data_IF_284919515016
#
_entry.id   IF_284919515016
#
_cell.length_a   1.000
_cell.length_b   1.000
_cell.length_c   1.000
_cell.angle_alpha   90.00
_cell.angle_beta   90.00
_cell.angle_gamma   90.00
#
_symmetry.space_group_name_H-M   'P 1'
#
loop_
_entity.id
_entity.type
_entity.pdbx_description
1 polymer ?
#
# COMPACT_ATOMS: atom_id res chain seq x y z
N UNK A 1 6.15 -21.08 -13.96
CA UNK A 1 5.62 -21.44 -12.90
C UNK A 1 4.91 -22.08 -12.07
N UNK A 2 5.17 -22.79 -11.18
CA UNK A 2 4.76 -23.93 -10.29
C UNK A 2 3.29 -23.78 -9.54
N UNK A 3 2.06 -24.65 -9.66
CA UNK A 3 1.32 -24.03 -8.48
C UNK A 3 1.87 -23.79 -7.17
N UNK A 4 3.00 -24.24 -6.59
CA UNK A 4 3.81 -23.98 -5.38
C UNK A 4 3.94 -22.66 -5.34
N UNK A 5 4.93 -22.27 -5.99
CA UNK A 5 5.48 -21.27 -6.19
C UNK A 5 4.43 -19.51 -5.83
N UNK A 6 2.96 -20.03 -7.06
CA UNK A 6 1.69 -19.23 -7.22
C UNK A 6 1.40 -19.14 -5.62
N UNK A 7 1.34 -20.02 -5.09
CA UNK A 7 0.77 -20.12 -3.41
C UNK A 7 1.71 -19.61 -2.49
N UNK A 8 3.01 -19.54 -2.64
CA UNK A 8 4.11 -18.82 -1.70
C UNK A 8 4.05 -17.26 -2.05
N UNK A 9 3.65 -16.95 -3.55
CA UNK A 9 3.95 -15.53 -4.04
C UNK A 9 2.52 -14.95 -3.28
N UNK A 10 1.01 -15.69 -3.37
CA UNK A 10 -0.09 -15.79 -2.77
C UNK A 10 0.21 -15.42 -1.56
N UNK A 11 0.98 -16.25 -0.84
CA UNK A 11 0.93 -16.12 0.65
C UNK A 11 1.78 -14.68 1.42
N UNK A 12 3.33 -14.23 0.35
CA UNK A 12 3.96 -12.97 0.42
C UNK A 12 3.17 -11.83 0.26
N UNK A 13 2.07 -11.81 -0.67
CA UNK A 13 1.26 -10.84 -0.96
C UNK A 13 0.45 -10.57 -0.54
N UNK A 14 -0.82 -11.51 -0.08
CA UNK A 14 -1.92 -11.30 0.89
C UNK A 14 -0.69 -10.73 2.08
N UNK A 15 -0.04 -11.74 3.08
CA UNK A 15 0.67 -10.82 4.64
C UNK A 15 0.86 -9.53 4.48
N UNK A 16 1.73 -8.73 3.25
CA UNK A 16 2.77 -7.60 3.21
C UNK A 16 1.77 -6.87 2.63
N UNK A 17 0.60 -6.94 1.95
CA UNK A 17 -0.13 -5.67 0.84
C UNK A 17 -0.32 -4.75 1.98
N UNK A 18 -1.23 -5.02 3.21
CA UNK A 18 -1.66 -4.12 3.83
C UNK A 18 -0.98 -3.96 5.28
N UNK A 19 0.28 -4.80 5.59
CA UNK A 19 0.67 -4.38 6.37
C UNK A 19 1.83 -3.45 6.49
N UNK A 20 2.07 -2.33 6.99
CA UNK A 20 3.37 -1.27 6.71
C UNK A 20 4.86 -2.10 6.47
N UNK A 21 4.66 -2.91 5.63
CA UNK A 21 6.14 -4.02 5.15
C UNK A 21 6.46 -3.84 3.61
N UNK A 22 5.64 -3.53 3.29
CA UNK A 22 6.14 -3.36 1.30
C UNK A 22 5.80 -4.56 0.96
N UNK A 23 4.63 -4.74 0.00
CA UNK A 23 4.21 -6.02 -0.42
C UNK A 23 5.55 -6.39 -1.51
N UNK A 24 5.64 -5.07 -2.70
CA UNK A 24 6.77 -5.04 -3.65
C UNK A 24 8.25 -5.35 -3.38
N UNK A 25 8.57 -4.80 -2.20
CA UNK A 25 9.83 -5.89 -1.89
C UNK A 25 10.05 -6.56 -1.45
N UNK A 26 8.78 -7.58 -0.70
CA UNK A 26 8.44 -8.86 -0.16
C UNK A 26 8.46 -9.96 -1.18
N UNK A 27 7.77 -9.45 -2.48
CA UNK A 27 7.27 -10.62 -3.77
C UNK A 27 9.14 -10.19 -4.35
N UNK A 28 9.45 -9.40 -4.33
CA UNK A 28 11.15 -9.56 -5.01
C UNK A 28 12.07 -9.55 -4.39
N UNK A 29 12.29 -9.57 -2.76
CA UNK A 29 12.67 -10.86 -2.46
C UNK A 29 12.77 -12.22 -2.57
N UNK A 30 11.10 -12.63 -1.93
CA UNK A 30 10.91 -13.89 -2.19
C UNK A 30 11.36 -14.22 -3.41
N UNK A 31 11.31 -13.67 -4.79
CA UNK A 31 11.17 -14.03 -6.67
C UNK A 31 13.39 -14.47 -6.57
N UNK A 32 13.88 -13.31 -5.71
CA UNK A 32 15.20 -13.43 -5.81
C UNK A 32 15.81 -14.40 -5.31
N UNK A 33 15.08 -15.16 -3.81
CA UNK A 33 15.63 -16.13 -2.83
C UNK A 33 15.19 -17.47 -3.96
N UNK A 34 14.30 -17.45 -4.65
CA UNK A 34 13.58 -18.61 -5.16
C UNK A 34 14.19 -18.72 -6.53
N UNK A 35 15.04 -17.87 -7.29
CA UNK A 35 15.63 -18.01 -8.54
C UNK A 35 14.47 -17.74 -9.19
N UNK A 36 13.57 -17.14 -9.11
CA UNK A 36 11.90 -17.36 -9.81
C UNK A 36 12.06 -16.04 -10.66
N UNK A 37 12.04 -15.61 -11.90
CA UNK A 37 11.88 -14.54 -12.47
C UNK A 37 10.21 -14.63 -12.86
N UNK A 38 9.74 -13.98 -12.53
CA UNK A 38 8.07 -13.62 -12.64
C UNK A 38 8.07 -12.91 -13.99
N UNK A 39 8.30 -12.56 -14.82
CA UNK A 39 8.19 -11.90 -16.22
C UNK A 39 6.57 -11.65 -16.21
N UNK A 40 5.80 -12.18 -15.43
CA UNK A 40 4.36 -11.77 -15.76
C UNK A 40 4.05 -11.20 -14.93
N UNK A 41 3.88 -9.45 -15.55
CA UNK A 41 2.94 -8.24 -14.98
C UNK A 41 1.36 -8.80 -14.50
N UNK A 42 1.32 -9.50 -15.42
CA UNK A 42 -0.19 -10.15 -14.87
C UNK A 42 -0.70 -11.15 -13.66
N UNK A 43 0.75 -11.80 -13.33
CA UNK A 43 0.27 -12.32 -12.33
C UNK A 43 0.42 -11.59 -11.15
N UNK A 44 1.39 -10.60 -11.17
CA UNK A 44 1.52 -9.81 -10.32
C UNK A 44 0.49 -8.91 -10.07
N UNK A 45 -0.16 -8.26 -10.78
CA UNK A 45 -1.80 -7.37 -11.04
C UNK A 45 -2.62 -8.23 -10.34
N UNK A 46 -2.79 -9.87 -10.97
CA UNK A 46 -3.63 -10.61 -10.02
C UNK A 46 -3.54 -10.90 -8.77
N UNK A 47 -2.59 -11.26 -8.35
CA UNK A 47 -2.40 -11.21 -6.88
C UNK A 47 -2.71 -9.48 -6.05
N UNK A 48 -2.39 -8.65 -6.51
CA UNK A 48 -3.26 -7.60 -5.78
C UNK A 48 -4.78 -7.15 -5.99
N UNK A 49 -5.25 -8.33 -6.70
CA UNK A 49 -6.47 -8.36 -7.13
C UNK A 49 -7.32 -9.14 -6.43
N UNK A 50 -6.64 -10.43 -5.64
CA UNK A 50 -6.53 -10.75 -4.42
C UNK A 50 -7.26 -10.21 -3.53
N UNK A 51 -6.18 -9.44 -3.08
CA UNK A 51 -5.53 -8.87 -2.22
C UNK A 51 -7.25 -7.55 -1.95
N UNK A 52 -7.13 -7.10 -3.17
CA UNK A 52 -7.70 -6.21 -3.15
C UNK A 52 -9.51 -7.13 -2.61
N UNK A 53 -9.79 -7.67 -2.60
CA UNK A 53 -11.14 -8.88 -2.47
C UNK A 53 -10.70 -8.97 -1.00
N UNK A 54 -9.88 -9.14 -0.70
CA UNK A 54 -9.41 -9.21 1.12
C UNK A 54 -10.27 -7.73 2.14
N UNK A 55 -9.46 -6.71 1.45
CA UNK A 55 -10.07 -4.93 1.95
C UNK A 55 -11.21 -4.80 1.49
N UNK A 56 -12.19 -5.05 0.28
CA UNK A 56 -13.28 -5.08 0.22
C UNK A 56 -14.11 -6.09 1.12
N UNK A 57 -13.78 -6.86 1.42
CA UNK A 57 -14.22 -7.69 2.12
C UNK A 57 -14.95 -7.25 3.91
N UNK A 58 -13.29 -6.98 4.12
CA UNK A 58 -13.26 -6.18 5.64
C UNK A 58 -14.02 -5.19 5.72
N UNK A 59 -13.76 -4.28 4.43
CA UNK A 59 -14.22 -2.86 4.76
C UNK A 59 -15.85 -2.86 3.93
N UNK A 60 -16.52 -3.88 3.70
CA UNK A 60 -17.59 -3.81 2.81
C UNK A 60 -19.06 -2.33 3.36
N UNK A 61 -19.06 -2.72 4.61
CA UNK A 61 -19.78 -1.77 5.04
C UNK A 61 -19.55 0.23 4.86
N UNK A 62 -18.23 0.16 4.72
CA UNK A 62 -18.07 1.42 4.87
C UNK A 62 -17.84 1.99 3.30
N UNK A 63 -17.54 1.03 2.04
CA UNK A 63 -17.46 0.96 0.73
C UNK A 63 -18.62 1.40 0.43
N UNK A 64 -19.82 0.67 1.13
CA UNK A 64 -21.24 0.84 0.95
C UNK A 64 -21.79 2.32 1.17
N UNK A 65 -21.13 2.41 2.13
CA UNK A 65 -21.58 4.13 2.81
C UNK A 65 -20.86 4.85 1.94
N UNK A 66 -19.34 4.66 1.31
CA UNK A 66 -19.16 5.79 0.37
C UNK A 66 -19.61 5.79 -1.00
N UNK A 67 -19.93 4.43 -1.70
CA UNK A 67 -20.94 4.33 -2.50
C UNK A 67 -22.40 5.18 -2.93
N UNK A 68 -23.13 5.34 -1.29
CA UNK A 68 -24.30 6.00 -1.35
C UNK A 68 -23.99 7.51 -1.48
N UNK A 69 -22.69 7.96 -0.70
CA UNK A 69 -22.23 9.28 -0.37
C UNK A 69 -21.81 9.75 -1.80
N UNK A 70 -21.28 8.92 -2.74
CA UNK A 70 -20.81 9.08 -3.92
C UNK A 70 -22.10 9.82 -5.04
N UNK A 71 -22.81 8.51 -5.12
CA UNK A 71 -24.13 9.17 -5.78
C UNK A 71 -25.13 10.11 -5.51
N UNK A 72 -25.26 10.45 -4.28
CA UNK A 72 -26.15 11.81 -3.43
C UNK A 72 -25.05 12.71 -4.08
N UNK A 73 -23.74 12.67 -3.07
CA UNK A 73 -22.76 14.12 -4.09
C UNK A 73 -23.11 14.14 -5.42
N UNK A 74 -23.00 13.39 -6.53
CA UNK A 74 -23.01 13.29 -7.96
C UNK A 74 -24.80 13.87 -7.83
N UNK A 75 -25.79 13.38 -7.17
CA UNK A 75 -26.83 13.69 -7.90
C UNK A 75 -27.36 15.55 -7.13
N UNK A 76 -26.54 15.90 -6.21
CA UNK A 76 -26.41 17.21 -5.64
C UNK A 76 -25.97 18.04 -6.18
N UNK A 77 -24.98 17.65 -6.54
CA UNK A 77 -24.04 18.54 -7.91
C UNK A 77 -25.06 18.86 -9.30
N UNK A 78 -25.63 18.00 -10.07
CA UNK A 78 -26.44 17.73 -10.99
C UNK A 78 -27.65 19.06 -10.59
N UNK A 79 -28.02 19.12 -9.20
CA UNK A 79 -29.04 19.30 -8.63
C UNK A 79 -28.90 21.47 -8.16
N UNK A 80 -27.47 21.38 -8.45
CA UNK A 80 -27.07 22.49 -7.68
C UNK A 80 -26.86 22.91 -6.61
N UNK A 81 -27.47 22.14 -5.40
CA UNK A 81 -27.28 21.81 -3.83
C UNK A 81 -26.18 21.21 -3.30
N UNK A 82 -24.89 21.56 -4.02
CA UNK A 82 -23.99 20.85 -3.62
C UNK A 82 -23.34 22.07 -2.49
N UNK A 83 -23.11 21.77 -1.60
CA UNK A 83 -22.44 22.73 -0.69
C UNK A 83 -21.66 21.85 0.55
N UNK A 84 -20.06 22.80 0.52
CA UNK A 84 -18.95 21.98 0.92
C UNK A 84 -18.82 21.81 2.48
N UNK A 85 -19.86 23.20 3.16
CA UNK A 85 -19.58 23.08 4.41
C UNK A 85 -20.83 22.54 5.28
N UNK A 86 -21.69 21.78 4.48
CA UNK A 86 -22.45 21.16 4.76
C UNK A 86 -22.76 19.58 4.59
N UNK A 87 -21.29 19.27 4.12
CA UNK A 87 -21.36 17.88 3.93
C UNK A 87 -21.23 17.10 4.76
N UNK A 88 -22.10 15.67 4.88
CA UNK A 88 -21.86 14.71 6.46
C UNK A 88 -20.77 13.80 6.19
N UNK A 89 -20.29 13.24 7.34
CA UNK A 89 -19.19 12.87 7.30
C UNK A 89 -18.38 11.76 6.38
N UNK A 90 -19.62 10.89 5.59
CA UNK A 90 -19.41 10.15 4.59
C UNK A 90 -19.03 10.73 3.04
N UNK A 91 -19.29 11.83 3.42
CA UNK A 91 -19.39 12.73 1.87
C UNK A 91 -18.06 13.03 2.02
N UNK A 92 -17.71 13.79 3.11
CA UNK A 92 -16.37 14.54 3.42
C UNK A 92 -14.97 13.60 3.56
N UNK A 93 -15.55 12.30 3.94
CA UNK A 93 -14.53 11.01 3.86
C UNK A 93 -13.90 10.82 2.42
N UNK A 94 -15.07 10.26 1.43
CA UNK A 94 -14.95 10.39 0.28
C UNK A 94 -14.17 11.67 -0.61
N UNK A 95 -14.43 12.97 -0.33
CA UNK A 95 -13.89 13.94 -1.09
C UNK A 95 -12.58 13.80 -0.15
N UNK A 96 -12.05 13.72 0.83
CA UNK A 96 -10.73 13.57 1.16
C UNK A 96 -9.90 12.33 0.87
N UNK A 97 -11.22 11.35 0.33
CA UNK A 97 -10.18 10.32 -0.38
C UNK A 97 -9.70 10.78 -2.01
N UNK A 98 -10.97 11.36 -2.45
CA UNK A 98 -10.57 11.70 -4.22
C UNK A 98 -9.24 12.94 -4.14
N UNK A 99 -9.31 14.12 -3.14
CA UNK A 99 -7.97 14.92 -3.25
C UNK A 99 -6.78 14.16 -3.12
N UNK A 100 -7.00 12.93 -2.15
CA UNK A 100 -5.74 12.04 -1.96
C UNK A 100 -5.28 11.36 -2.87
N UNK A 101 -6.13 11.08 -4.45
CA UNK A 101 -6.08 10.19 -5.19
C UNK A 101 -5.04 11.56 -6.15
N UNK A 102 -5.13 12.73 -6.24
CA UNK A 102 -4.87 13.47 -7.28
C UNK A 102 -3.73 13.19 -7.20
N UNK A 103 -2.79 13.59 -6.71
CA UNK A 103 -1.38 14.03 -6.93
C UNK A 103 -0.53 12.04 -7.55
N UNK A 104 -1.44 11.03 -7.62
CA UNK A 104 -1.12 9.84 -8.48
C UNK A 104 -1.08 10.28 -9.94
N UNK A 105 -1.24 11.39 -10.65
CA UNK A 105 -1.66 11.83 -11.99
C UNK A 105 -0.38 12.31 -11.96
N UNK A 106 -0.12 12.79 -11.32
CA UNK A 106 1.97 13.33 -10.90
C UNK A 106 3.09 12.04 -11.79
N UNK A 107 2.33 11.25 -11.62
CA UNK A 107 3.19 9.91 -12.15
C UNK A 107 3.09 9.98 -14.10
N UNK A 108 2.16 10.87 -14.28
CA UNK A 108 1.86 11.07 -16.01
C UNK A 108 2.96 12.49 -16.29
N UNK A 109 3.82 12.90 -15.60
CA UNK A 109 3.89 14.21 -15.76
C UNK A 109 5.41 13.56 -17.00
N UNK A 110 5.66 14.34 -17.93
CA UNK A 110 6.75 13.89 -17.94
C UNK A 110 8.08 14.60 -17.45
N UNK A 111 9.03 13.94 -17.06
CA UNK A 111 10.38 14.36 -16.20
C UNK A 111 11.45 14.96 -17.24
N UNK A 112 11.39 16.65 -17.15
CA UNK A 112 12.45 17.35 -17.65
C UNK A 112 13.49 16.90 -18.47
N UNK A 113 13.93 16.61 -19.81
CA UNK A 113 15.66 16.44 -20.16
C UNK A 113 15.28 14.78 -20.20
N UNK A 114 14.47 13.91 -20.13
CA UNK A 114 14.32 12.67 -20.11
C UNK A 114 13.82 11.97 -21.37
N UNK A 115 12.68 12.85 -21.81
CA UNK A 115 11.84 12.27 -22.22
C UNK A 115 10.39 10.85 -21.97
N UNK A 116 11.05 10.94 -20.79
CA UNK A 116 10.10 10.15 -20.07
C UNK A 116 9.21 10.42 -18.98
N UNK A 117 8.15 9.45 -18.92
CA UNK A 117 7.02 9.78 -17.43
C UNK A 117 7.60 9.34 -16.51
N UNK A 118 7.39 10.12 -14.87
CA UNK A 118 7.97 9.75 -13.94
C UNK A 118 7.44 7.87 -13.32
N UNK A 119 6.45 7.61 -14.13
CA UNK A 119 5.81 6.14 -14.04
C UNK A 119 7.19 5.41 -14.49
N UNK A 120 7.99 5.61 -15.74
CA UNK A 120 8.77 4.96 -15.93
C UNK A 120 9.91 4.95 -15.88
N UNK A 121 10.59 5.94 -15.12
CA UNK A 121 11.81 5.75 -13.60
C UNK A 121 11.36 4.80 -12.66
N UNK A 122 9.96 5.05 -12.67
CA UNK A 122 9.63 3.30 -11.66
C UNK A 122 9.98 2.44 -12.04
N UNK A 123 9.74 2.20 -13.28
CA UNK A 123 9.12 1.03 -13.90
C UNK A 123 11.15 0.13 -14.20
N UNK A 124 12.29 1.17 -14.64
CA UNK A 124 13.26 1.38 -14.71
C UNK A 124 14.07 0.79 -13.57
N UNK A 125 13.69 1.29 -12.25
CA UNK A 125 13.98 0.75 -11.01
C UNK A 125 13.65 -0.24 -10.29
N UNK A 126 12.87 -0.96 -10.99
CA UNK A 126 11.61 -1.65 -10.43
C UNK A 126 12.43 -3.19 -11.69
N UNK A 127 13.23 -3.31 -12.66
CA UNK A 127 13.39 -4.03 -13.64
C UNK A 127 14.81 -4.76 -12.97
N UNK A 128 15.39 -3.85 -12.13
CA UNK A 128 16.79 -3.80 -11.92
C UNK A 128 16.60 -5.55 -11.02
N UNK A 129 17.54 -6.16 -11.01
CA UNK A 129 18.60 -7.59 -11.21
C UNK A 129 18.55 -7.69 -9.73
N UNK A 130 19.20 -6.74 -9.19
CA UNK A 130 19.57 -6.28 -7.81
C UNK A 130 18.89 -6.37 -6.57
N UNK A 131 18.59 -6.37 -5.44
CA UNK A 131 18.22 -5.90 -4.33
C UNK A 131 18.43 -4.82 -3.23
N UNK A 132 18.97 -4.35 -3.93
CA UNK A 132 19.68 -3.16 -2.87
C UNK A 132 18.42 -1.91 -2.75
N UNK A 133 17.74 -1.61 -4.03
CA UNK A 133 16.79 -0.34 -3.84
C UNK A 133 15.55 -1.20 -2.60
N UNK A 134 15.26 -2.14 -2.76
CA UNK A 134 14.40 -3.04 -1.82
C UNK A 134 14.44 -2.50 -0.70
N UNK A 135 16.34 -2.94 -0.47
CA UNK A 135 16.78 -2.76 1.11
C UNK A 135 16.68 -1.43 1.41
N UNK A 136 17.39 -0.38 0.62
CA UNK A 136 17.16 1.14 0.79
C UNK A 136 15.24 1.58 0.84
N UNK A 137 14.08 1.18 0.56
CA UNK A 137 12.81 1.54 0.04
C UNK A 137 12.52 0.58 1.61
N UNK A 138 13.01 -0.41 2.38
CA UNK A 138 12.29 -0.78 3.12
C UNK A 138 12.91 -0.37 4.63
N UNK A 139 14.65 0.87 4.57
CA UNK A 139 14.88 1.10 5.77
C UNK A 139 14.26 2.70 5.50
N UNK A 140 13.19 3.44 4.23
CA UNK A 140 12.73 4.34 4.48
C UNK A 140 11.72 4.38 4.96
N UNK A 141 10.60 3.24 4.86
CA UNK A 141 9.45 2.50 4.91
C UNK A 141 9.53 2.73 6.79
N UNK A 142 10.89 1.73 6.91
CA UNK A 142 11.31 1.82 8.59
C UNK A 142 11.08 3.42 9.25
N UNK A 143 12.23 4.34 8.73
CA UNK A 143 11.99 5.68 9.33
C UNK A 143 10.71 6.44 9.26
N UNK A 144 9.88 6.07 7.88
CA UNK A 144 8.86 7.24 7.95
C UNK A 144 7.71 6.43 9.12
N UNK A 145 7.66 4.87 9.42
CA UNK A 145 6.87 4.30 10.27
C UNK A 145 7.40 5.12 11.89
N UNK A 146 8.73 4.94 12.07
CA UNK A 146 9.52 5.88 13.49
C UNK A 146 8.84 6.58 13.06
N UNK A 147 9.10 8.04 12.74
CA UNK A 147 8.60 9.33 12.44
C UNK A 147 7.15 9.65 12.97
N UNK A 148 6.42 8.64 12.15
CA UNK A 148 4.52 8.60 12.34
C UNK A 148 4.37 8.06 13.69
N UNK A 149 4.79 7.21 14.16
CA UNK A 149 4.64 6.88 14.78
C UNK A 149 5.07 7.76 16.92
N UNK A 150 5.98 8.27 16.17
CA UNK A 150 6.58 8.97 17.57
C UNK A 150 5.97 10.62 17.41
N UNK A 151 4.98 11.22 16.28
CA UNK A 151 4.43 12.04 16.00
C UNK A 151 3.13 11.42 16.72
N UNK A 152 2.48 10.49 16.68
CA UNK A 152 1.22 9.73 17.41
C UNK A 152 1.14 10.05 18.92
N UNK A 153 2.44 9.41 18.97
CA UNK A 153 2.46 9.65 20.72
C UNK A 153 2.66 11.09 21.55
N UNK A 154 3.16 12.22 20.04
CA UNK A 154 2.70 13.44 21.03
C UNK A 154 1.48 14.33 20.30
N UNK A 155 0.55 13.21 20.09
CA UNK A 155 -0.73 14.32 19.56
C UNK A 155 -1.33 14.18 20.74
N UNK A 156 -2.54 14.97 20.46
CA UNK A 156 -3.27 15.77 21.31
C UNK A 156 -4.32 14.54 22.00
N UNK A 157 -4.80 14.45 23.02
CA UNK A 157 -5.57 13.47 23.31
C UNK A 157 -6.90 14.14 23.50
N UNK A 158 -7.84 13.66 22.77
CA UNK A 158 -9.30 13.63 22.98
C UNK A 158 -10.66 12.71 23.61
N UNK A 159 -10.72 13.29 24.84
CA UNK A 159 -11.89 12.98 26.12
C UNK A 159 -13.34 12.64 25.76
N UNK A 160 -13.80 12.08 25.27
CA UNK A 160 -15.33 11.79 25.35
C UNK A 160 -16.16 10.89 26.56
N UNK A 161 -17.32 10.59 26.80
CA UNK A 161 -17.95 9.83 27.13
C UNK A 161 -18.63 8.92 26.47
N UNK A 162 -18.74 7.50 26.58
CA UNK A 162 -19.16 6.31 26.21
C UNK A 162 -20.21 6.72 26.68
N UNK A 163 -21.11 5.71 25.48
CA UNK A 163 -23.19 5.69 25.52
C UNK A 163 -23.14 4.98 27.46
N UNK A 164 -21.71 3.99 27.43
CA UNK A 164 -21.77 3.53 28.95
C UNK A 164 -21.73 4.22 29.94
N UNK A 165 -21.61 5.47 29.80
CA UNK A 165 -20.96 6.56 31.09
C UNK A 165 -19.70 6.45 31.36
N UNK A 166 -18.62 6.02 30.50
CA UNK A 166 -16.91 5.28 30.80
C UNK A 166 -16.67 6.97 30.42
N UNK A 167 -15.24 7.25 30.69
CA UNK A 167 -14.38 8.13 29.70
C UNK A 167 -13.96 7.67 28.98
N UNK A 168 -13.59 7.55 27.33
CA UNK A 168 -13.13 7.30 26.83
C UNK A 168 -12.16 7.96 26.30
N UNK A 169 -10.76 7.86 25.69
CA UNK A 169 -9.70 8.65 25.17
C UNK A 169 -9.24 8.15 23.91
N UNK A 170 -9.55 9.40 22.67
CA UNK A 170 -8.65 8.91 21.28
C UNK A 170 -7.24 9.87 21.21
N UNK A 171 -6.11 9.50 21.01
CA UNK A 171 -4.97 9.72 20.57
C UNK A 171 -5.13 10.95 19.45
N UNK A 172 -4.98 11.95 18.90
CA UNK A 172 -4.90 12.34 17.41
C UNK A 172 -6.23 12.72 17.01
N UNK A 173 -6.46 13.27 16.05
CA UNK A 173 -8.11 13.54 15.40
C UNK A 173 -8.20 12.10 13.91
N UNK A 174 -9.81 12.00 14.50
CA UNK A 174 -10.23 11.03 13.30
C UNK A 174 -10.64 11.75 11.71
N UNK A 175 -10.83 13.24 12.01
CA UNK A 175 -11.36 13.83 10.54
C UNK A 175 -10.11 14.22 9.96
N UNK A 176 -10.27 14.24 8.70
CA UNK A 176 -9.46 14.37 7.62
C UNK A 176 -9.71 16.48 7.20
N UNK A 177 -8.55 16.79 6.93
CA UNK A 177 -8.84 17.78 6.34
C UNK A 177 -7.88 17.86 5.04
N UNK A 178 -8.19 19.37 4.06
CA UNK A 178 -7.93 18.69 2.84
C UNK A 178 -6.03 18.51 2.50
N UNK A 179 -5.60 19.68 3.81
CA UNK A 179 -3.95 19.74 3.63
C UNK A 179 -3.47 17.69 4.05
N UNK A 180 -4.66 17.00 4.98
CA UNK A 180 -3.83 16.04 5.41
C UNK A 180 -3.91 14.85 4.09
N UNK A 181 -5.29 15.31 3.20
CA UNK A 181 -5.08 14.10 2.12
C UNK A 181 -4.07 14.41 1.38
N UNK A 182 -3.99 15.81 1.23
CA UNK A 182 -2.79 16.16 0.07
C UNK A 182 -1.82 15.54 0.43
N UNK A 183 -0.96 15.50 1.82
CA UNK A 183 0.23 15.43 2.25
C UNK A 183 -0.02 13.55 2.10
N UNK A 184 -0.94 12.94 2.14
CA UNK A 184 -0.80 11.40 2.08
C UNK A 184 -0.68 11.17 0.82
N UNK A 185 -1.23 11.99 0.19
CA UNK A 185 -1.52 11.52 -1.52
C UNK A 185 -0.28 12.01 -2.34
N UNK A 186 0.42 12.75 -1.66
CA UNK A 186 1.89 13.35 -2.07
C UNK A 186 2.78 12.18 -1.53
N UNK A 187 3.10 11.62 -0.52
CA UNK A 187 3.28 10.36 -0.10
C UNK A 187 2.77 9.08 -0.63
N UNK A 188 1.69 9.02 -1.15
CA UNK A 188 1.41 8.11 -1.75
C UNK A 188 2.17 7.98 -3.60
N UNK A 189 2.24 9.16 -4.08
CA UNK A 189 2.64 9.29 -5.11
C UNK A 189 3.97 8.74 -4.88
N UNK A 190 5.04 9.56 -4.35
CA UNK A 190 6.18 9.07 -3.85
C UNK A 190 6.78 7.72 -3.52
N UNK A 191 5.87 7.01 -2.72
CA UNK A 191 5.78 5.21 -3.09
C UNK A 191 5.12 4.52 -3.86
N UNK A 192 4.58 5.24 -5.05
CA UNK A 192 4.10 4.80 -6.56
C UNK A 192 5.98 4.97 -7.32
N UNK A 193 6.80 5.88 -6.87
CA UNK A 193 7.92 5.87 -7.89
C UNK A 193 8.84 5.17 -7.46
N UNK A 194 8.97 4.90 -6.06
CA UNK A 194 10.17 4.08 -5.33
C UNK A 194 9.76 2.93 -5.07
N UNK A 195 10.15 1.64 -5.94
CA UNK A 195 9.96 0.28 -5.62
C UNK A 195 10.62 0.02 -4.23
N UNK A 196 9.36 -0.92 -3.21
CA UNK A 196 9.56 -1.38 -2.70
C UNK A 196 9.38 -0.58 -1.53
N UNK A 197 8.93 0.69 -1.30
CA UNK A 197 8.52 1.60 -0.35
C UNK A 197 7.46 1.17 -0.37
N UNK A 198 7.08 1.02 0.94
CA UNK A 198 5.70 0.58 1.50
C UNK A 198 4.65 2.05 1.45
N UNK A 199 3.27 1.27 0.33
CA UNK A 199 2.45 2.47 -0.15
C UNK A 199 1.65 2.32 1.60
N UNK A 200 0.99 1.51 1.92
CA UNK A 200 0.24 1.57 3.22
C UNK A 200 1.02 1.87 4.14
N UNK A 201 2.19 1.53 4.73
CA UNK A 201 3.06 2.39 5.75
C UNK A 201 3.35 4.15 5.25
N UNK A 202 3.88 4.00 4.26
CA UNK A 202 4.07 5.71 3.72
C UNK A 202 3.22 6.36 4.02
N UNK A 203 1.48 5.88 3.50
CA UNK A 203 0.22 7.09 3.94
C UNK A 203 -0.07 6.70 5.04
N UNK A 204 -0.22 5.62 5.74
CA UNK A 204 -0.16 5.71 7.03
C UNK A 204 0.71 6.12 8.46
N UNK A 205 1.75 6.61 8.00
CA UNK A 205 2.79 7.03 8.60
C UNK A 205 2.36 8.45 8.37
N UNK A 206 2.45 8.78 7.12
CA UNK A 206 1.73 10.44 6.28
C UNK A 206 0.95 11.19 7.26
N UNK A 207 -0.07 10.36 7.86
CA UNK A 207 -1.73 10.34 8.60
C UNK A 207 -1.38 10.59 9.83
N UNK A 208 -0.35 10.19 10.30
CA UNK A 208 0.07 9.99 12.14
C UNK A 208 0.93 11.57 12.20
N UNK A 209 2.23 11.49 11.05
CA UNK A 209 2.77 12.99 10.85
C UNK A 209 1.89 14.16 11.37
N UNK A 210 0.46 13.81 10.59
CA UNK A 210 -0.31 15.19 10.31
C UNK A 210 -1.60 14.82 11.64
N UNK A 211 -1.21 14.16 12.63
CA UNK A 211 -1.62 14.32 14.07
C UNK A 211 -3.02 13.60 14.02
N UNK A 212 -3.28 12.76 12.74
CA UNK A 212 -4.51 11.63 13.12
C UNK A 212 -4.04 10.55 14.01
N UNK A 213 -5.47 10.14 14.16
CA UNK A 213 -5.61 9.09 14.88
C UNK A 213 -5.20 7.57 14.07
N UNK A 214 -4.20 6.56 14.84
CA UNK A 214 -3.62 5.50 14.25
C UNK A 214 -4.68 4.57 13.32
N UNK A 215 -6.05 4.58 14.16
CA UNK A 215 -6.66 3.47 13.64
C UNK A 215 -8.05 4.27 12.55
N UNK A 216 -7.89 5.84 12.71
CA UNK A 216 -8.15 6.69 11.58
C UNK A 216 -7.31 6.50 10.14
N UNK A 217 -6.15 6.56 10.41
CA UNK A 217 -5.22 6.78 9.46
C UNK A 217 -4.53 5.33 8.66
N UNK A 218 -4.84 4.10 9.06
CA UNK A 218 -5.06 2.90 8.79
C UNK A 218 -6.72 2.28 7.89
N UNK A 219 -7.17 3.06 8.68
CA UNK A 219 -8.71 2.91 7.83
C UNK A 219 -8.69 3.30 6.42
N UNK A 220 -8.19 4.94 6.39
CA UNK A 220 -8.18 6.02 5.41
C UNK A 220 -6.85 5.34 4.46
N UNK A 221 -5.99 5.01 4.73
CA UNK A 221 -4.86 4.07 3.91
C UNK A 221 -5.33 2.90 3.16
N UNK A 222 -6.01 2.18 3.98
CA UNK A 222 -6.43 1.11 3.36
C UNK A 222 -7.66 1.27 2.43
N UNK A 223 -8.10 2.26 2.23
CA UNK A 223 -9.26 2.54 1.64
C UNK A 223 -9.21 3.61 0.23
N UNK A 224 -8.03 4.26 0.53
CA UNK A 224 -7.29 4.78 -0.42
C UNK A 224 -6.97 4.15 -1.23
N UNK A 225 -6.10 2.90 -0.98
CA UNK A 225 -5.83 2.04 -2.04
C UNK A 225 -6.54 1.23 -2.89
N UNK A 226 -7.78 0.87 -2.77
CA UNK A 226 -9.19 0.06 -3.28
C UNK A 226 -9.20 1.56 -4.63
N UNK A 227 -8.93 1.95 -4.81
CA UNK A 227 -9.17 2.83 -6.30
C UNK A 227 -7.93 3.15 -6.83
N UNK A 228 -6.37 3.16 -6.04
CA UNK A 228 -5.12 3.09 -6.72
C UNK A 228 -5.12 1.50 -7.11
N UNK A 229 -5.05 0.39 -6.24
CA UNK A 229 -5.06 -0.58 -6.85
C UNK A 229 -5.60 -0.72 -8.35
N UNK A 230 -7.01 -0.78 -8.31
CA UNK A 230 -7.44 -0.95 -9.38
C UNK A 230 -7.39 -0.11 -10.63
N UNK A 231 -6.82 1.17 -10.30
CA UNK A 231 -6.23 2.07 -11.26
C UNK A 231 -4.64 1.39 -12.08
N UNK A 232 -3.85 0.87 -11.23
CA UNK A 232 -2.83 0.05 -11.43
C UNK A 232 -3.53 -1.08 -12.24
N UNK A 233 -4.50 -1.91 -11.85
CA UNK A 233 -4.77 -3.12 -12.81
C UNK A 233 -5.07 -2.42 -13.98
N UNK A 234 -5.99 -1.76 -14.20
CA UNK A 234 -6.63 -1.71 -15.42
C UNK A 234 -5.69 -1.13 -16.50
N UNK A 235 -4.33 -0.30 -16.45
CA UNK A 235 -3.14 0.28 -16.72
C UNK A 235 -2.36 -1.64 -17.08
N UNK A 236 -1.89 -1.61 -16.22
CA UNK A 236 -1.61 -3.25 -15.92
C UNK A 236 -1.82 -4.05 -17.18
N UNK A 237 -3.25 -4.36 -16.75
CA UNK A 237 -3.90 -4.89 -17.79
C UNK A 237 -4.01 -4.89 -19.22
N UNK A 238 -3.87 -3.79 -19.05
CA UNK A 238 -3.79 -2.97 -20.86
C UNK A 238 -2.16 -3.11 -21.60
N UNK A 239 -1.50 -3.12 -20.33
CA UNK A 239 0.34 -3.22 -20.74
C UNK A 239 0.44 -4.43 -20.93
N UNK A 240 -0.31 -5.42 -20.92
CA UNK A 240 -0.34 -7.10 -20.76
C UNK A 240 -1.25 -7.87 -21.77
N UNK A 241 -1.85 -7.14 -22.61
CA UNK A 241 -2.59 -7.50 -23.62
C UNK A 241 -1.76 -7.77 -24.83
N UNK A 242 -1.44 -8.97 -25.21
CA UNK A 242 -1.03 -9.47 -26.20
C UNK A 242 0.45 -10.11 -26.20
N UNK A 243 1.00 -9.81 -24.58
CA UNK A 243 2.09 -10.71 -24.28
C UNK A 243 1.48 -12.54 -23.85
N UNK A 244 2.91 -12.98 -24.19
CA UNK A 244 2.24 -14.62 -23.60
C UNK A 244 2.31 -14.59 -22.27
N UNK A 245 1.31 -15.36 -22.37
CA UNK A 245 1.35 -15.90 -20.47
C UNK A 245 1.75 -17.24 -20.31
N UNK A 246 3.18 -17.49 -19.59
CA UNK A 246 3.76 -18.98 -19.33
C UNK A 246 3.12 -19.33 -17.81
N UNK A 247 1.86 -18.83 -17.42
CA UNK A 247 1.55 -19.49 -15.80
C UNK A 247 0.45 -19.81 -16.61
N UNK A 248 0.15 -21.34 -15.91
CA UNK A 248 -1.01 -22.05 -15.94
C UNK A 248 -2.15 -21.25 -15.30
N UNK A 249 -3.27 -21.68 -15.53
CA UNK A 249 -4.51 -20.56 -14.61
C UNK A 249 -4.94 -21.63 -13.68
N UNK A 250 -4.61 -22.85 -13.17
CA UNK A 250 -4.45 -23.19 -11.94
C UNK A 250 -3.85 -22.74 -11.19
N UNK A 251 -2.25 -22.27 -11.23
CA UNK A 251 -1.53 -21.96 -10.34
C UNK A 251 -1.82 -20.21 -10.48
N UNK A 252 -2.62 -19.29 -11.24
CA UNK A 252 -2.69 -18.21 -11.14
C UNK A 252 -3.97 -18.20 -9.94
N UNK A 253 -5.02 -18.85 -10.83
CA UNK A 253 -6.49 -19.03 -9.01
C UNK A 253 -5.88 -19.24 -7.96
N UNK A 254 -4.85 -20.17 -7.80
CA UNK A 254 -4.23 -20.63 -6.45
C UNK A 254 -3.23 -19.39 -5.93
N UNK A 255 -2.70 -18.48 -6.60
CA UNK A 255 -2.38 -17.57 -6.01
C UNK A 255 -3.16 -16.29 -5.76
N UNK A 256 -4.36 -15.81 -6.05
CA UNK A 256 -5.48 -14.88 -6.55
C UNK A 256 -6.16 -15.87 -5.08
N UNK A 257 -6.83 -16.64 -4.63
CA UNK A 257 -7.19 -17.34 -3.29
C UNK A 257 -6.81 -16.57 -2.71
N UNK A 258 -5.25 -17.42 -2.53
CA UNK A 258 -4.35 -17.40 -1.05
C UNK A 258 -4.19 -16.23 -1.16
N UNK A 259 -3.80 -15.14 -1.80
CA UNK A 259 -3.56 -13.85 -2.19
C UNK A 259 -4.98 -13.24 -0.68
N UNK A 260 -6.00 -13.92 -1.24
CA UNK A 260 -7.36 -13.37 -1.20
C UNK A 260 -7.33 -13.79 1.04
N UNK A 261 -7.41 -14.96 0.94
CA UNK A 261 -7.77 -15.38 2.19
C UNK A 261 -6.49 -14.82 3.46
N UNK A 262 -5.30 -15.29 2.82
CA UNK A 262 -4.19 -14.23 3.76
C UNK A 262 -4.22 -13.14 3.88
N UNK A 263 -4.18 -12.28 2.75
CA UNK A 263 -5.05 -10.89 2.64
C UNK A 263 -5.92 -10.18 4.01
N UNK A 264 -6.98 -11.04 4.10
CA UNK A 264 -8.44 -10.56 4.81
C UNK A 264 -7.50 -10.88 6.14
N UNK A 265 -6.67 -11.93 6.45
CA UNK A 265 -6.35 -12.48 8.05
C UNK A 265 -5.39 -10.86 8.31
N UNK A 266 -4.81 -11.10 7.17
CA UNK A 266 -3.13 -9.72 7.68
C UNK A 266 -3.75 -8.31 7.95
N UNK A 267 -5.50 -8.32 7.16
CA UNK A 267 -5.86 -7.26 7.42
C UNK A 267 -6.82 -7.14 8.90
N UNK A 268 -7.04 -8.15 9.59
CA UNK A 268 -8.06 -8.06 11.09
C UNK A 268 -6.32 -8.51 11.92
N UNK A 269 -4.89 -9.41 11.68
CA UNK A 269 -4.00 -8.81 12.08
C UNK A 269 -3.88 -7.43 12.86
N UNK A 270 -3.28 -6.62 11.60
CA UNK A 270 -3.19 -5.14 11.47
C UNK A 270 -3.71 -4.25 12.73
N UNK A 271 -5.53 -4.54 12.23
CA UNK A 271 -6.30 -4.27 13.09
C UNK A 271 -6.30 -3.92 14.65
N UNK A 272 -5.95 -5.03 14.94
CA UNK A 272 -5.53 -5.87 16.27
C UNK A 272 -4.31 -4.93 16.77
N UNK A 273 -3.48 -5.31 16.22
CA UNK A 273 -1.82 -4.33 16.42
C UNK A 273 -1.92 -3.21 16.75
N UNK A 274 -3.31 -2.47 15.61
CA UNK A 274 -2.89 -0.93 15.97
C UNK A 274 -3.79 -0.83 17.12
N UNK A 275 -5.02 -1.50 17.70
CA UNK A 275 -5.51 -1.05 18.73
C UNK A 275 -4.85 -1.69 20.03
N UNK A 276 -3.71 -2.21 19.87
CA UNK A 276 -2.70 -2.29 21.01
C UNK A 276 -1.80 -1.51 21.06
N UNK A 277 -1.19 -0.96 20.03
CA UNK A 277 -0.68 0.47 20.60
C UNK A 277 0.92 -0.02 19.85
N UNK A 278 1.37 -1.63 19.18
CA UNK A 278 1.95 -1.88 18.78
C UNK A 278 2.78 -2.38 17.55
N UNK A 279 2.00 -0.71 16.79
CA UNK A 279 3.09 -0.35 15.50
C UNK A 279 4.16 -0.39 15.20
N UNK A 280 5.00 -0.35 16.22
CA UNK A 280 6.65 -0.59 16.15
C UNK A 280 7.12 -1.79 15.86
N UNK A 281 6.43 -2.48 16.11
CA UNK A 281 7.01 -3.91 15.61
C UNK A 281 7.50 -3.91 13.88
N UNK A 282 6.35 -3.19 13.41
CA UNK A 282 6.53 -3.31 11.68
C UNK A 282 7.57 -2.34 11.26
N UNK A 283 8.12 -1.07 11.90
CA UNK A 283 9.27 -0.28 12.02
C UNK A 283 10.08 -1.00 12.02
N UNK A 284 10.69 -1.95 13.11
CA UNK A 284 11.85 -2.86 13.73
C UNK A 284 11.99 -3.70 12.71
N UNK A 285 10.94 -4.34 12.10
CA UNK A 285 10.99 -5.71 11.20
C UNK A 285 11.10 -5.14 10.11
N UNK A 286 10.47 -3.69 9.07
CA UNK A 286 11.57 -3.67 8.26
C UNK A 286 12.36 -2.47 7.79
N UNK A 287 13.12 -2.26 9.14
CA UNK A 287 14.30 -2.23 9.35
C UNK A 287 15.70 -2.78 9.39
N UNK A 288 15.45 -4.19 10.21
CA UNK A 288 16.10 -5.39 10.27
C UNK A 288 16.46 -6.01 8.85
N UNK A 289 14.90 -6.52 8.49
CA UNK A 289 15.12 -7.00 6.74
C UNK A 289 16.14 -5.78 5.54
N UNK A 290 15.61 -4.45 5.83
CA UNK A 290 15.94 -3.38 5.27
C UNK A 290 17.95 -3.54 5.62
N UNK A 291 18.25 -3.47 6.18
CA UNK A 291 19.60 -4.27 6.50
C UNK A 291 20.28 -5.13 6.24
N UNK A 292 19.15 -6.46 6.78
CA UNK A 292 19.64 -8.11 5.95
C UNK A 292 19.92 -7.44 4.31
N UNK A 293 19.04 -7.01 3.52
CA UNK A 293 18.95 -7.06 2.11
C UNK A 293 19.85 -6.17 1.33
N UNK A 294 20.77 -5.23 2.55
CA UNK A 294 21.69 -4.36 1.60
C UNK A 294 23.03 -4.75 2.15
N UNK A 295 23.40 -5.89 2.96
CA UNK A 295 24.22 -7.00 3.46
C UNK A 295 24.07 -7.57 2.12
N UNK A 296 23.74 -8.85 1.76
CA UNK A 296 23.41 -9.62 0.84
C UNK A 296 23.41 -9.15 -0.69
N UNK A 297 22.84 -7.54 -0.72
CA UNK A 297 23.48 -6.90 -1.68
C UNK A 297 24.75 -6.64 -1.90
N UNK A 298 25.29 -6.16 -1.15
CA UNK A 298 26.50 -5.85 -1.46
C UNK A 298 27.38 -6.51 -1.54
N UNK A 299 27.43 -8.04 -0.85
CA UNK A 299 27.94 -9.73 -0.84
C UNK A 299 27.85 -10.29 -2.72
N UNK A 300 26.65 -9.45 -3.06
CA UNK A 300 26.25 -9.93 -4.18
C UNK A 300 26.75 -9.44 -5.25
N UNK A 301 26.75 -8.28 -5.24
CA UNK A 301 27.74 -7.42 -5.87
C UNK A 301 29.69 -7.83 -5.94
N UNK A 302 29.77 -7.32 -5.01
CA UNK A 302 31.08 -8.64 -4.93
C UNK A 302 31.87 -9.64 -5.45
N UNK A 303 30.65 -10.61 -5.23
CA UNK A 303 30.88 -11.85 -5.87
C UNK A 303 30.32 -12.53 -7.39
N UNK A 304 29.05 -10.86 -7.90
CA UNK A 304 28.47 -11.22 -9.32
C UNK A 304 27.98 -12.64 -9.17
N UNK A 305 27.20 -12.75 -7.85
CA UNK A 305 26.17 -14.32 -7.53
C UNK A 305 25.08 -14.07 -7.28
N UNK A 306 24.45 -14.00 -7.37
CA UNK A 306 23.06 -14.62 -6.29
C UNK A 306 23.45 -15.28 -5.34
N UNK A 307 23.39 -14.95 -4.45
CA UNK A 307 23.72 -15.55 -2.90
C UNK A 307 22.79 -16.65 -2.71
N UNK A 308 21.75 -16.91 -2.98
CA UNK A 308 20.64 -18.38 -2.84
C UNK A 308 20.64 -19.00 -3.61
N UNK A 309 20.87 -18.60 -4.78
CA UNK A 309 20.81 -19.20 -6.43
C UNK A 309 22.18 -20.29 -6.74
N UNK A 310 23.16 -19.07 -6.40
CA UNK A 310 24.21 -19.50 -7.20
C UNK A 310 24.83 -18.85 -8.71
N UNK A 311 23.94 -18.18 -8.89
CA UNK A 311 23.51 -17.69 -10.08
C UNK A 311 23.93 -16.04 -10.75
N UNK A 312 24.68 -16.13 -11.97
CA UNK A 312 25.44 -14.83 -12.55
C UNK A 312 24.03 -13.89 -11.91
N UNK A 313 24.25 -12.14 -11.39
CA UNK A 313 23.03 -11.47 -11.51
C UNK A 313 22.89 -10.81 -12.62
#
# INVERSE_FOLDING_TARGET
>A
MSIFEAIVQGIVQGATEFLPVSSSGHLSLAQHIMGVKVDSLLFDILLHLGTLIAVCAVYYKLIWRLIKAFISLVADVFRGKFKWKEMDHDRRLLMMLMIGLIPLFLLFLPVPGTGMKLKDISELWASDSTIWIEGLALLMTSALLFLGIRASKGAKVHRFTRKDGKVGEIRGRTKFHTADAICVGVTQCAAAVFPGLSRSGSTMAAGLLRGINQQAALDYSFVLGIPSILAAAVLTIKDAIGQPVDIGVGAMIAGVVTAAIVGFLAIKLLKWIVTTNKLQVFAYYTLVLGVITLIVSVIEAATGTNLFTGMPL
#
